data_IF_958228982246
#
_entry.id   IF_958228982246
#
_cell.length_a   1.000
_cell.length_b   1.000
_cell.length_c   1.000
_cell.angle_alpha   90.00
_cell.angle_beta   90.00
_cell.angle_gamma   90.00
#
_symmetry.space_group_name_H-M   'P 1'
#
loop_
_entity.id
_entity.type
_entity.pdbx_description
1 polymer ?
#
# COMPACT_ATOMS: atom_id res chain seq x y z
N UNK A 1 5.93 4.65 -28.22
CA UNK A 1 6.53 4.38 -27.22
C UNK A 1 5.22 3.56 -26.11
N UNK A 2 5.46 2.53 -26.04
CA UNK A 2 4.66 1.78 -25.51
C UNK A 2 4.41 1.95 -23.71
N UNK A 3 3.10 3.05 -23.90
CA UNK A 3 2.04 3.36 -22.36
C UNK A 3 2.66 1.80 -21.64
N UNK A 4 3.60 1.82 -20.96
CA UNK A 4 3.86 0.68 -19.71
C UNK A 4 3.73 1.16 -18.63
N UNK A 5 2.81 2.41 -18.46
CA UNK A 5 2.60 2.97 -16.85
C UNK A 5 1.74 2.08 -16.40
N UNK A 6 2.08 0.32 -16.19
CA UNK A 6 1.04 -0.33 -15.17
C UNK A 6 1.19 0.07 -14.01
N UNK A 7 0.87 1.59 -13.48
CA UNK A 7 0.65 1.64 -12.02
C UNK A 7 -0.19 0.65 -11.45
N UNK A 8 0.66 -0.47 -11.54
CA UNK A 8 -0.15 -1.90 -10.39
C UNK A 8 -0.87 -0.89 -8.92
N UNK A 9 -1.88 -0.93 -9.06
CA UNK A 9 -2.82 0.15 -7.71
C UNK A 9 -2.77 -1.38 -6.48
N UNK A 10 -1.81 -1.24 -5.45
CA UNK A 10 -2.13 -2.95 -4.36
C UNK A 10 -3.47 -1.84 -3.83
N UNK A 11 -4.54 -2.66 -3.09
CA UNK A 11 -5.45 -2.69 -2.81
C UNK A 11 -4.78 -2.83 -1.22
N UNK A 12 -4.77 -1.94 -0.02
CA UNK A 12 -4.26 -2.87 1.33
C UNK A 12 -5.57 -3.24 2.08
N UNK A 13 -5.33 -3.84 2.98
CA UNK A 13 -6.16 -4.86 3.84
C UNK A 13 -7.40 -3.89 4.26
N UNK A 14 -6.99 -2.51 4.75
CA UNK A 14 -7.75 -1.54 5.04
C UNK A 14 -8.78 -0.95 3.94
N UNK A 15 -8.69 -1.95 2.88
CA UNK A 15 -9.51 -1.40 1.90
C UNK A 15 -9.40 -0.01 0.61
N UNK A 16 -8.15 0.59 1.08
CA UNK A 16 -7.38 1.62 0.25
C UNK A 16 -6.56 1.35 -0.57
N UNK A 17 -6.65 2.15 -1.74
CA UNK A 17 -5.75 1.87 -3.28
C UNK A 17 -4.60 2.70 -3.11
N UNK A 18 -3.39 2.15 -3.27
CA UNK A 18 -2.16 2.73 -3.36
C UNK A 18 -1.16 2.01 -4.42
N UNK A 19 -0.67 3.13 -5.02
CA UNK A 19 0.67 2.04 -6.13
C UNK A 19 1.50 1.58 -5.41
N UNK A 20 1.79 0.37 -5.92
CA UNK A 20 2.28 -0.57 -5.33
C UNK A 20 3.92 -0.27 -5.08
N UNK A 21 4.34 0.63 -5.85
CA UNK A 21 5.71 1.05 -5.59
C UNK A 21 5.65 2.31 -4.06
N UNK A 22 4.59 3.05 -4.37
CA UNK A 22 4.61 3.94 -3.33
C UNK A 22 4.63 3.07 -1.89
N UNK A 23 3.24 2.49 -2.26
CA UNK A 23 3.03 1.72 -0.67
C UNK A 23 3.98 0.74 -0.49
N UNK A 24 4.82 -0.34 -1.34
CA UNK A 24 6.45 -1.05 -0.64
C UNK A 24 7.04 -0.10 -0.07
N UNK A 25 7.59 1.04 -0.32
CA UNK A 25 8.19 2.30 -0.16
C UNK A 25 7.94 2.76 1.14
N UNK A 26 6.94 2.86 1.26
CA UNK A 26 5.62 3.71 2.77
C UNK A 26 6.08 2.66 3.88
N UNK A 27 5.77 1.05 3.12
CA UNK A 27 5.39 -0.36 4.11
C UNK A 27 7.01 -0.55 4.57
N UNK A 28 7.71 0.19 4.15
CA UNK A 28 9.21 -0.25 3.91
C UNK A 28 9.98 0.64 5.56
N UNK A 29 9.29 1.45 5.63
CA UNK A 29 9.25 3.09 6.90
C UNK A 29 8.23 2.79 7.44
N UNK A 30 7.07 2.71 7.06
CA UNK A 30 5.31 2.76 8.58
C UNK A 30 5.08 1.74 7.76
N UNK A 31 4.93 0.73 8.20
CA UNK A 31 3.78 -0.10 8.20
C UNK A 31 2.21 -0.34 8.35
N UNK A 32 1.57 1.16 8.27
CA UNK A 32 0.43 1.51 8.41
C UNK A 32 -0.58 2.85 7.76
N UNK A 33 -1.85 2.28 7.20
CA UNK A 33 -2.30 3.30 6.43
C UNK A 33 -1.73 4.84 6.28
N UNK A 34 -2.13 5.75 5.55
CA UNK A 34 -1.67 6.85 5.88
C UNK A 34 -3.16 7.42 5.74
N UNK A 35 -4.45 6.60 5.64
CA UNK A 35 -5.58 7.10 5.13
C UNK A 35 -6.61 6.64 6.92
N UNK A 36 -6.78 5.15 7.20
CA UNK A 36 -7.25 5.46 8.58
C UNK A 36 -6.18 4.79 9.39
N UNK A 37 -4.62 4.56 9.52
CA UNK A 37 -4.04 4.59 10.46
C UNK A 37 -3.80 2.56 10.87
N UNK A 38 -4.84 1.86 9.89
CA UNK A 38 -4.49 0.56 9.76
C UNK A 38 -3.25 0.27 9.69
N UNK A 39 -2.56 -0.70 10.58
CA UNK A 39 -1.26 -1.30 10.44
C UNK A 39 -1.29 -2.75 9.54
N UNK A 40 -0.72 -2.86 8.46
CA UNK A 40 -0.43 -3.79 7.98
C UNK A 40 -0.03 -5.43 8.23
N UNK A 41 0.00 -5.21 9.83
CA UNK A 41 1.44 -6.19 10.84
C UNK A 41 0.10 -6.33 11.86
N UNK A 42 -0.91 -6.42 11.82
CA UNK A 42 -2.12 -6.87 13.22
C UNK A 42 -2.58 -8.27 12.69
N UNK A 43 -1.83 -9.28 12.80
CA UNK A 43 -2.46 -10.56 13.37
C UNK A 43 -2.45 -10.22 14.95
N UNK A 44 -4.26 -9.93 14.98
CA UNK A 44 -4.40 -9.76 16.45
C UNK A 44 -4.43 -11.16 17.45
N UNK A 45 -3.57 -11.42 17.79
CA UNK A 45 -3.78 -12.56 18.75
C UNK A 45 -2.12 -12.30 19.66
#
# INVERSE_FOLDING_TARGET
EEYRHEEHLGKLECGHEYHVCCIKKWLQQKSICPICKATVSEFNA
#
